data_IF_594481273259
#
_entry.id   IF_594481273259
#
_cell.length_a   1.000
_cell.length_b   1.000
_cell.length_c   1.000
_cell.angle_alpha   90.00
_cell.angle_beta   90.00
_cell.angle_gamma   90.00
#
_symmetry.space_group_name_H-M   'P 1'
#
loop_
_entity.id
_entity.type
_entity.pdbx_description
1 polymer ?
#
# COMPACT_ATOMS: atom_id res chain seq x y z
N UNK A 1 -81.53 62.11 -24.06
CA UNK A 1 -80.06 61.73 -24.48
C UNK A 1 -79.60 61.49 -23.17
N UNK A 2 -78.95 60.14 -22.79
CA UNK A 2 -78.60 60.33 -21.61
C UNK A 2 -76.96 59.05 -21.64
N UNK A 3 -76.03 59.32 -22.02
CA UNK A 3 -74.88 58.24 -22.17
C UNK A 3 -74.66 56.88 -21.37
N UNK A 4 -74.74 55.77 -21.86
CA UNK A 4 -73.67 54.50 -20.95
C UNK A 4 -72.71 54.27 -21.47
N UNK A 5 -71.12 54.41 -20.97
CA UNK A 5 -70.39 53.70 -21.57
C UNK A 5 -70.37 52.09 -21.14
N UNK A 6 -70.15 51.45 -22.49
CA UNK A 6 -69.42 50.06 -22.25
C UNK A 6 -67.92 49.95 -21.60
N UNK A 7 -67.60 49.79 -20.20
CA UNK A 7 -66.17 49.55 -20.06
C UNK A 7 -65.73 48.31 -20.47
N UNK A 8 -64.58 47.75 -21.12
CA UNK A 8 -64.58 46.80 -21.74
C UNK A 8 -63.10 46.70 -21.01
N UNK A 9 -63.06 45.20 -20.55
CA UNK A 9 -61.92 44.99 -19.62
C UNK A 9 -61.20 44.27 -19.78
N UNK A 10 -60.06 44.38 -20.63
CA UNK A 10 -59.17 43.18 -21.59
C UNK A 10 -58.05 42.90 -20.26
N UNK A 11 -58.19 41.90 -19.99
CA UNK A 11 -57.43 40.73 -19.00
C UNK A 11 -56.59 40.61 -19.61
N UNK A 12 -54.74 40.77 -19.71
CA UNK A 12 -54.02 40.47 -19.99
C UNK A 12 -53.58 39.54 -19.04
N UNK A 13 -53.28 38.03 -19.46
CA UNK A 13 -52.53 36.84 -18.32
C UNK A 13 -51.00 36.95 -18.94
N UNK A 14 -50.63 37.22 -17.77
CA UNK A 14 -48.92 37.31 -18.10
C UNK A 14 -48.95 35.72 -17.89
N UNK A 15 -48.60 35.11 -18.75
CA UNK A 15 -47.78 33.27 -18.20
C UNK A 15 -46.59 33.95 -17.79
N UNK A 16 -45.89 33.52 -16.18
CA UNK A 16 -44.86 33.59 -16.15
C UNK A 16 -43.62 31.89 -16.04
N UNK A 17 -43.17 32.22 -16.93
CA UNK A 17 -42.13 30.69 -17.29
C UNK A 17 -41.63 30.02 -16.03
N UNK A 18 -42.16 28.86 -15.25
CA UNK A 18 -41.22 28.65 -14.31
C UNK A 18 -40.28 28.27 -15.09
N UNK A 19 -39.12 28.99 -14.75
CA UNK A 19 -37.76 28.04 -15.23
C UNK A 19 -37.64 26.88 -14.16
N UNK A 20 -38.06 25.75 -13.98
CA UNK A 20 -37.33 24.96 -13.61
C UNK A 20 -36.08 25.27 -13.65
N UNK A 21 -35.30 25.03 -12.35
CA UNK A 21 -33.57 24.57 -12.49
C UNK A 21 -33.72 23.45 -12.33
N UNK A 22 -33.02 22.39 -13.61
CA UNK A 22 -32.87 21.73 -13.68
C UNK A 22 -31.42 21.81 -12.68
N UNK A 23 -31.53 20.83 -11.44
CA UNK A 23 -30.69 20.18 -10.90
C UNK A 23 -29.77 19.74 -11.46
N UNK A 24 -29.01 20.06 -12.02
CA UNK A 24 -27.38 19.28 -12.25
C UNK A 24 -27.20 17.81 -11.55
N UNK A 25 -27.05 16.64 -12.14
CA UNK A 25 -26.96 15.72 -10.73
C UNK A 25 -25.50 16.46 -10.58
N UNK A 26 -25.24 16.12 -9.37
CA UNK A 26 -23.99 15.82 -8.71
C UNK A 26 -23.20 14.69 -9.34
N UNK A 27 -22.08 15.01 -10.05
CA UNK A 27 -21.10 14.07 -10.56
C UNK A 27 -21.28 12.56 -9.03
N UNK A 28 -21.50 11.89 -10.01
CA UNK A 28 -21.32 10.59 -8.66
C UNK A 28 -19.58 10.57 -8.55
N UNK A 29 -19.24 10.50 -7.31
CA UNK A 29 -17.80 11.13 -6.75
C UNK A 29 -17.48 9.48 -7.02
N UNK A 30 -16.49 9.54 -8.16
CA UNK A 30 -16.08 8.10 -8.85
C UNK A 30 -15.22 7.49 -7.78
N UNK A 31 -15.46 6.39 -7.23
CA UNK A 31 -14.96 6.00 -6.64
C UNK A 31 -13.80 5.76 -6.86
N UNK A 32 -12.59 6.12 -5.50
CA UNK A 32 -11.32 6.08 -5.35
C UNK A 32 -10.94 5.03 -6.24
N UNK A 33 -9.79 4.90 -6.78
CA UNK A 33 -9.17 3.99 -7.33
C UNK A 33 -8.53 2.67 -6.35
N UNK A 34 -9.08 1.37 -6.33
CA UNK A 34 -8.48 0.68 -5.12
C UNK A 34 -6.78 0.95 -5.06
N UNK A 35 -6.86 0.94 -3.78
CA UNK A 35 -5.20 0.95 -3.54
C UNK A 35 -4.25 -0.16 -3.88
N UNK A 36 -3.55 0.13 -4.47
CA UNK A 36 -1.58 -0.78 -4.71
C UNK A 36 -1.50 -1.95 -3.49
N UNK A 37 -1.21 -2.91 -3.54
CA UNK A 37 -0.67 -3.83 -2.53
C UNK A 37 0.81 -3.66 -2.45
N UNK A 38 0.81 -3.36 -1.22
CA UNK A 38 2.59 -3.23 -0.81
C UNK A 38 3.10 -4.62 0.05
N UNK A 39 4.01 -5.42 -0.56
CA UNK A 39 4.79 -6.12 0.26
C UNK A 39 5.96 -6.17 0.70
N UNK A 40 6.98 -6.68 1.89
CA UNK A 40 8.09 -6.74 2.23
C UNK A 40 8.42 -8.17 2.46
N UNK A 41 9.89 -8.11 2.63
CA UNK A 41 10.64 -9.42 2.55
C UNK A 41 11.85 -9.30 3.40
N UNK A 42 12.18 -9.58 4.30
CA UNK A 42 13.21 -9.31 5.17
C UNK A 42 14.64 -10.54 4.60
N UNK A 43 15.30 -10.24 4.40
CA UNK A 43 16.84 -10.55 4.13
C UNK A 43 17.96 -10.44 5.19
N UNK A 44 18.38 -11.83 5.90
CA UNK A 44 19.34 -12.06 6.72
C UNK A 44 20.97 -12.26 6.47
N UNK A 45 21.81 -11.56 6.54
CA UNK A 45 23.06 -12.04 6.00
C UNK A 45 24.07 -13.30 6.60
N UNK A 46 23.38 -14.29 6.44
CA UNK A 46 23.74 -15.81 7.40
C UNK A 46 23.50 -16.43 5.80
N UNK A 47 24.42 -17.34 6.00
CA UNK A 47 25.67 -18.33 4.83
C UNK A 47 24.06 -19.53 4.99
N UNK A 48 23.40 -19.68 3.87
CA UNK A 48 21.99 -20.38 3.56
C UNK A 48 22.71 -21.92 3.86
N UNK A 49 23.76 -22.17 4.04
CA UNK A 49 24.05 -23.69 4.82
C UNK A 49 23.74 -24.08 6.11
N UNK A 50 23.91 -22.83 7.24
CA UNK A 50 23.90 -22.84 8.18
C UNK A 50 22.61 -22.30 8.62
N UNK A 51 21.34 -22.06 7.81
CA UNK A 51 20.06 -21.79 8.48
C UNK A 51 19.24 -23.05 7.58
N UNK A 52 17.82 -22.72 8.43
CA UNK A 52 17.46 -23.82 8.67
C UNK A 52 16.03 -23.87 7.49
N UNK A 53 15.68 -25.61 6.93
CA UNK A 53 15.19 -25.80 5.97
C UNK A 53 14.14 -25.03 5.60
N UNK A 54 13.31 -23.75 5.74
CA UNK A 54 12.03 -23.45 5.96
C UNK A 54 12.43 -22.26 5.17
N UNK A 55 13.19 -21.76 4.37
CA UNK A 55 14.00 -20.45 3.68
C UNK A 55 12.75 -20.12 2.73
N UNK A 56 12.66 -19.09 2.68
CA UNK A 56 11.76 -18.34 1.53
C UNK A 56 12.53 -18.25 0.36
N UNK A 57 12.30 -18.23 -0.45
CA UNK A 57 12.91 -18.11 -2.27
C UNK A 57 12.92 -16.69 -2.20
N UNK A 58 14.09 -16.59 -2.33
CA UNK A 58 14.74 -15.00 -2.95
C UNK A 58 14.81 -14.80 -4.66
N UNK A 59 14.16 -14.12 -4.96
CA UNK A 59 13.91 -13.21 -6.18
C UNK A 59 15.16 -13.27 -7.12
N UNK A 60 15.80 -13.54 -8.14
CA UNK A 60 17.06 -12.75 -8.81
C UNK A 60 17.38 -11.59 -8.54
N UNK A 61 16.47 -10.79 -8.76
CA UNK A 61 16.54 -9.22 -8.90
C UNK A 61 17.24 -8.58 -7.76
N UNK A 62 16.89 -9.29 -6.38
CA UNK A 62 17.28 -9.16 -5.00
C UNK A 62 18.65 -9.50 -4.85
N UNK A 63 18.57 -10.69 -5.27
CA UNK A 63 20.44 -11.39 -5.26
C UNK A 63 21.14 -10.66 -6.23
N UNK A 64 21.38 -10.47 -7.37
CA UNK A 64 21.50 -9.04 -8.22
C UNK A 64 21.96 -7.74 -7.32
N UNK A 65 20.95 -7.58 -6.78
CA UNK A 65 21.04 -6.15 -6.23
C UNK A 65 21.48 -6.15 -5.16
N UNK A 66 21.79 -7.16 -4.16
CA UNK A 66 22.58 -7.53 -3.26
C UNK A 66 23.82 -8.08 -3.02
N UNK A 67 24.30 -8.80 -4.22
CA UNK A 67 25.37 -8.76 -5.01
C UNK A 67 26.43 -7.45 -5.32
N UNK A 68 25.56 -6.38 -6.03
CA UNK A 68 25.89 -5.09 -6.36
C UNK A 68 26.34 -4.43 -5.22
N UNK A 69 25.69 -4.56 -4.34
CA UNK A 69 26.02 -4.13 -2.81
C UNK A 69 27.38 -5.09 -2.21
N UNK A 70 27.90 -5.86 -2.31
CA UNK A 70 28.90 -6.70 -1.79
C UNK A 70 28.28 -8.03 -0.54
N UNK A 71 26.83 -7.63 -0.61
CA UNK A 71 26.53 -9.04 0.41
C UNK A 71 26.34 -10.13 -0.78
N UNK A 72 27.43 -11.45 0.17
CA UNK A 72 27.46 -12.53 -0.59
C UNK A 72 26.26 -13.87 0.25
N UNK A 73 26.19 -13.50 1.14
CA UNK A 73 25.50 -14.77 1.55
C UNK A 73 24.49 -13.74 2.66
N UNK A 74 23.14 -14.61 1.98
CA UNK A 74 22.23 -14.30 2.64
C UNK A 74 20.71 -15.12 2.34
N UNK A 75 19.79 -15.15 3.49
CA UNK A 75 18.39 -15.76 3.29
C UNK A 75 17.43 -15.47 3.47
N UNK A 76 16.23 -15.55 2.70
CA UNK A 76 15.12 -14.96 3.12
C UNK A 76 14.03 -15.62 4.38
N UNK A 77 14.28 -14.78 5.80
CA UNK A 77 13.64 -15.06 6.86
C UNK A 77 11.97 -15.05 6.54
N UNK A 78 11.80 -14.58 5.32
CA UNK A 78 9.72 -14.29 5.23
C UNK A 78 9.92 -14.96 3.98
N UNK A 79 8.54 -15.10 3.88
CA UNK A 79 8.17 -14.53 2.23
C UNK A 79 7.60 -13.63 1.45
N UNK A 80 6.70 -13.04 1.22
CA UNK A 80 6.76 -11.69 0.73
C UNK A 80 5.35 -11.50 1.79
N UNK A 81 5.55 -10.48 2.60
CA UNK A 81 4.41 -10.24 3.91
C UNK A 81 3.45 -8.96 2.96
N UNK A 82 2.53 -9.14 2.96
CA UNK A 82 1.56 -8.30 2.67
C UNK A 82 1.27 -7.19 3.58
N UNK A 83 1.69 -5.53 3.45
CA UNK A 83 1.41 -5.03 4.27
C UNK A 83 -0.01 -4.27 4.50
N UNK A 84 -0.61 -4.23 5.57
CA UNK A 84 -2.07 -3.42 5.92
C UNK A 84 -2.27 -1.78 5.08
N UNK A 85 -3.05 -1.99 4.80
CA UNK A 85 -3.60 -0.76 4.00
C UNK A 85 -3.65 0.96 4.82
N UNK A 86 -3.95 0.25 5.85
CA UNK A 86 -4.40 1.31 7.19
C UNK A 86 -3.18 1.82 7.70
N UNK A 87 -2.49 3.15 7.59
CA UNK A 87 -1.12 3.65 8.05
C UNK A 87 -1.05 4.03 9.76
N UNK A 88 -1.78 3.06 10.37
CA UNK A 88 -1.76 3.08 11.61
C UNK A 88 -1.89 1.71 12.35
N UNK A 89 -1.75 0.77 10.98
CA UNK A 89 -1.97 -0.62 11.90
C UNK A 89 -0.66 -1.12 11.28
N UNK A 90 0.24 -1.03 12.04
CA UNK A 90 1.97 -1.85 11.95
C UNK A 90 1.77 -2.83 11.73
N UNK A 91 2.08 -3.53 10.42
CA UNK A 91 1.85 -5.25 10.18
C UNK A 91 3.21 -6.04 10.63
N UNK A 92 2.93 -7.18 11.34
CA UNK A 92 3.90 -7.72 11.84
C UNK A 92 4.54 -8.75 10.81
N UNK A 93 5.69 -8.48 10.42
CA UNK A 93 6.75 -8.95 9.41
C UNK A 93 7.14 -10.26 9.90
N UNK A 94 8.15 -10.27 10.66
CA UNK A 94 8.76 -11.62 11.30
C UNK A 94 8.54 -11.09 12.66
N UNK A 95 8.47 -12.50 13.27
CA UNK A 95 8.17 -12.74 14.82
C UNK A 95 9.68 -12.80 15.35
N UNK A 96 10.55 -12.68 14.78
CA UNK A 96 11.81 -12.41 15.91
C UNK A 96 12.36 -14.21 15.85
N UNK A 97 13.28 -15.12 14.91
CA UNK A 97 13.95 -16.49 14.87
C UNK A 97 15.09 -16.64 15.80
N UNK A 98 14.90 -17.45 15.97
CA UNK A 98 16.87 -17.93 16.15
C UNK A 98 17.09 -18.23 14.83
N UNK A 99 18.37 -17.57 14.47
CA UNK A 99 19.11 -17.87 13.33
C UNK A 99 20.45 -17.63 13.55
N UNK A 100 20.92 -19.09 13.08
CA UNK A 100 22.76 -18.67 13.28
C UNK A 100 22.83 -18.84 14.90
N UNK A 101 22.03 -19.63 15.76
CA UNK A 101 22.37 -19.36 17.06
C UNK A 101 22.08 -17.89 17.99
N UNK A 102 21.86 -16.97 17.08
CA UNK A 102 21.18 -15.68 17.50
C UNK A 102 19.43 -15.73 17.08
N UNK A 103 19.31 -15.11 18.75
CA UNK A 103 17.99 -14.54 18.72
C UNK A 103 17.51 -13.18 18.20
N UNK A 104 16.96 -12.96 17.53
CA UNK A 104 16.42 -11.73 17.16
C UNK A 104 15.05 -10.87 17.61
N UNK A 105 14.73 -9.83 17.57
CA UNK A 105 13.96 -9.43 17.85
C UNK A 105 12.49 -9.21 16.73
N UNK A 106 11.42 -9.36 17.26
CA UNK A 106 10.17 -8.88 15.85
C UNK A 106 10.47 -7.87 14.99
N UNK A 107 10.03 -8.06 13.69
CA UNK A 107 10.35 -6.70 13.07
C UNK A 107 8.64 -6.62 12.38
N UNK A 108 8.50 -5.11 12.49
CA UNK A 108 6.84 -4.46 12.48
C UNK A 108 7.11 -3.79 11.28
N UNK A 109 6.60 -3.35 10.21
CA UNK A 109 6.14 -2.39 9.48
C UNK A 109 5.11 -1.93 9.00
N UNK A 110 5.20 -0.51 8.76
CA UNK A 110 4.24 0.50 8.59
C UNK A 110 4.15 1.36 7.45
N UNK A 111 2.64 1.88 6.49
CA UNK A 111 3.07 2.77 5.32
C UNK A 111 2.59 4.11 5.87
N UNK A 112 3.75 5.13 6.33
CA UNK A 112 3.88 6.08 6.97
C UNK A 112 3.35 7.10 5.83
N UNK A 113 3.15 7.20 4.58
CA UNK A 113 2.94 8.15 3.46
C UNK A 113 2.36 7.31 2.37
N UNK A 114 1.49 7.96 1.82
CA UNK A 114 0.51 7.51 0.91
C UNK A 114 0.24 8.60 -0.27
N UNK A 115 0.77 8.62 -1.08
CA UNK A 115 0.46 10.06 -1.67
C UNK A 115 -0.28 9.00 -3.43
N UNK A 116 -0.40 9.27 -4.32
CA UNK A 116 -0.73 9.55 -5.72
C UNK A 116 0.22 8.40 -6.66
N UNK A 117 1.34 8.84 -6.67
CA UNK A 117 2.54 8.69 -6.90
C UNK A 117 3.56 8.41 -6.23
N UNK A 118 3.29 8.25 -4.94
CA UNK A 118 4.59 8.09 -3.57
C UNK A 118 4.07 7.40 -2.99
N UNK A 119 5.08 6.74 -2.41
CA UNK A 119 4.74 5.74 -0.66
C UNK A 119 5.95 5.87 -0.01
N UNK A 120 6.05 6.00 1.43
CA UNK A 120 6.94 5.78 2.19
C UNK A 120 6.78 4.47 2.95
N UNK A 121 7.52 3.71 3.18
CA UNK A 121 7.69 2.61 4.00
C UNK A 121 8.25 2.59 4.97
N UNK A 122 8.17 2.09 6.73
CA UNK A 122 9.38 2.01 7.44
C UNK A 122 8.76 0.65 8.13
N UNK A 123 10.43 0.38 8.56
CA UNK A 123 10.11 -1.22 9.03
C UNK A 123 11.16 -1.04 9.88
N UNK A 124 10.89 -1.85 11.46
CA UNK A 124 11.41 -1.55 12.75
C UNK A 124 11.52 -2.91 13.23
N UNK A 125 12.38 -2.91 14.67
CA UNK A 125 12.36 -3.89 15.25
C UNK A 125 13.63 -4.87 15.75
N UNK A 126 14.55 -4.64 14.79
CA UNK A 126 15.79 -5.35 14.84
C UNK A 126 16.80 -5.22 16.27
N UNK A 127 17.42 -6.10 16.43
CA UNK A 127 18.17 -5.90 17.62
C UNK A 127 19.93 -5.75 17.43
N UNK A 128 20.25 -4.65 18.05
CA UNK A 128 20.30 -3.59 19.09
C UNK A 128 18.97 -2.91 18.66
N UNK A 129 17.85 -2.78 20.04
CA UNK A 129 16.70 -2.42 19.95
C UNK A 129 16.73 -1.29 19.47
N UNK A 130 16.33 -0.65 18.29
CA UNK A 130 15.72 0.42 17.54
C UNK A 130 16.42 0.53 16.48
N UNK A 131 16.64 -0.18 15.59
CA UNK A 131 17.33 -0.25 14.19
C UNK A 131 16.60 -0.54 13.63
N UNK A 132 16.20 -0.15 11.87
CA UNK A 132 15.17 0.48 11.27
C UNK A 132 15.62 0.36 9.66
N UNK A 133 14.66 0.12 8.67
CA UNK A 133 14.97 0.73 7.11
C UNK A 133 13.63 1.05 6.82
N UNK A 134 14.27 2.26 5.97
CA UNK A 134 13.26 3.44 5.49
C UNK A 134 13.66 3.32 4.19
N UNK A 135 11.83 3.31 2.98
CA UNK A 135 11.78 3.36 1.48
C UNK A 135 11.08 4.40 1.59
N UNK A 136 11.57 5.27 0.51
CA UNK A 136 10.53 6.11 -0.30
C UNK A 136 10.59 5.90 -2.12
N UNK A 137 9.75 5.17 -2.59
CA UNK A 137 9.44 4.90 -3.84
C UNK A 137 8.46 5.41 -4.56
N UNK A 138 8.04 5.37 -5.79
CA UNK A 138 7.29 5.71 -7.01
C UNK A 138 5.79 4.34 -6.08
N UNK A 139 4.66 4.66 -6.26
CA UNK A 139 3.62 4.18 -5.78
C UNK A 139 2.97 3.53 -7.42
N UNK A 140 3.89 2.55 -8.10
CA UNK A 140 3.30 2.10 -9.39
C UNK A 140 3.68 0.66 -9.15
N UNK A 141 2.84 -0.20 -9.77
CA UNK A 141 3.04 -1.74 -9.72
C UNK A 141 3.79 -2.12 -10.40
N UNK A 142 4.72 -3.03 -9.86
CA UNK A 142 5.88 -3.40 -10.37
C UNK A 142 7.00 -2.55 -9.88
N UNK A 143 6.85 -1.61 -9.04
CA UNK A 143 7.69 -0.84 -8.44
C UNK A 143 8.68 -1.45 -7.33
N UNK A 144 9.72 -1.80 -7.35
CA UNK A 144 11.04 -1.98 -6.12
C UNK A 144 11.81 -1.68 -5.86
N UNK A 145 12.17 -2.00 -4.25
CA UNK A 145 13.53 -1.39 -3.66
C UNK A 145 13.84 -2.18 -3.33
N UNK A 146 15.43 -2.14 -2.39
CA UNK A 146 16.19 -2.47 -1.09
C UNK A 146 16.52 -1.52 -0.35
N UNK A 147 16.05 -1.55 1.04
CA UNK A 147 16.99 -0.80 1.89
C UNK A 147 17.74 -1.77 3.25
N UNK A 148 18.59 -0.79 3.45
CA UNK A 148 19.44 -1.62 4.02
C UNK A 148 18.95 -1.52 5.82
N UNK A 149 19.37 -2.08 6.77
CA UNK A 149 19.13 -2.05 8.40
C UNK A 149 20.86 -1.76 8.82
N UNK A 150 21.14 -0.81 8.87
CA UNK A 150 22.74 0.07 8.69
C UNK A 150 23.54 -0.18 10.21
N UNK A 151 22.13 0.44 11.11
CA UNK A 151 22.50 -0.30 12.88
C UNK A 151 22.89 -1.46 12.82
N UNK A 152 22.81 -2.76 12.12
CA UNK A 152 22.60 -4.30 12.28
C UNK A 152 24.12 -4.77 11.09
N UNK A 153 24.90 -3.75 10.84
CA UNK A 153 25.79 -4.86 10.41
C UNK A 153 27.10 -5.53 11.51
N UNK A 154 27.09 -6.30 10.43
CA UNK A 154 28.31 -7.23 11.26
C UNK A 154 29.26 -8.12 10.71
N UNK A 155 30.32 -8.80 10.90
CA UNK A 155 31.18 -9.28 10.07
C UNK A 155 30.39 -10.03 9.25
N UNK A 156 29.48 -10.77 9.15
CA UNK A 156 28.52 -11.80 8.00
C UNK A 156 27.84 -10.96 6.87
N UNK A 157 27.89 -9.45 7.17
CA UNK A 157 26.92 -8.64 6.35
C UNK A 157 25.84 -7.55 7.44
N UNK A 158 24.89 -6.96 6.67
CA UNK A 158 23.67 -6.61 6.97
C UNK A 158 22.36 -7.14 6.48
N UNK A 159 21.40 -6.59 7.38
CA UNK A 159 20.10 -7.03 7.09
C UNK A 159 19.42 -6.12 6.12
N UNK A 160 19.02 -6.67 5.47
CA UNK A 160 17.94 -5.84 4.42
C UNK A 160 16.63 -5.93 4.06
N UNK A 161 16.13 -5.09 3.54
CA UNK A 161 14.62 -5.65 3.42
C UNK A 161 14.14 -5.13 1.60
N UNK A 162 13.50 -5.89 1.48
CA UNK A 162 13.25 -5.88 0.01
C UNK A 162 11.56 -5.57 -0.05
N UNK A 163 11.75 -4.40 -0.88
CA UNK A 163 9.54 -4.22 -1.53
C UNK A 163 9.45 -3.91 -2.14
N UNK A 164 8.30 -4.55 -2.48
CA UNK A 164 7.31 -4.25 -3.83
C UNK A 164 6.07 -3.83 -3.94
N UNK A 165 5.76 -3.16 -4.75
CA UNK A 165 4.70 -2.52 -5.25
C UNK A 165 3.18 -3.77 -6.13
N UNK A 166 2.51 -4.23 -5.49
CA UNK A 166 1.97 -5.09 -6.53
C UNK A 166 0.59 -4.51 -7.41
N UNK A 167 -0.23 -5.11 -8.33
CA UNK A 167 -1.54 -4.72 -8.43
C UNK A 167 -2.63 -4.34 -7.41
N UNK A 168 -3.13 -3.67 -7.27
CA UNK A 168 -4.74 -3.26 -6.61
C UNK A 168 -5.12 -4.80 -5.85
N UNK A 169 -5.38 -5.09 -4.86
CA UNK A 169 -6.51 -6.34 -3.99
C UNK A 169 -7.60 -6.89 -5.05
N UNK A 170 -7.81 -7.54 -5.35
CA UNK A 170 -9.26 -8.37 -6.17
C UNK A 170 -9.98 -8.57 -5.01
N UNK A 171 -11.05 -7.64 -5.46
CA UNK A 171 -12.47 -7.89 -4.81
C UNK A 171 -12.53 -9.21 -4.98
N UNK A 172 -13.23 -9.34 -3.52
CA UNK A 172 -13.85 -11.18 -3.16
C UNK A 172 -14.89 -10.79 -4.24
N UNK A 173 -14.88 -12.03 -5.34
CA UNK A 173 -16.37 -11.98 -6.09
C UNK A 173 -17.30 -12.61 -4.65
N UNK A 174 -18.55 -11.69 -4.89
CA UNK A 174 -19.63 -12.56 -4.12
C UNK A 174 -20.07 -13.72 -4.25
N UNK A 175 -20.54 -14.14 -3.14
CA UNK A 175 -20.83 -15.82 -3.43
C UNK A 175 -22.34 -15.69 -4.12
N UNK A 176 -21.76 -16.21 -5.20
CA UNK A 176 -23.05 -16.36 -6.25
C UNK A 176 -23.98 -17.39 -5.50
N UNK A 177 -25.09 -17.14 -5.18
CA UNK A 177 -26.45 -17.75 -4.88
C UNK A 177 -26.64 -18.50 -6.13
N UNK A 178 -25.86 -19.88 -5.82
CA UNK A 178 -26.77 -20.84 -6.28
C UNK A 178 -28.37 -21.10 -5.76
N UNK A 179 -29.11 -20.47 -6.35
CA UNK A 179 -30.46 -20.83 -6.05
C UNK A 179 -31.01 -22.14 -6.46
N UNK A 180 -31.09 -23.27 -6.08
CA UNK A 180 -31.67 -24.49 -5.83
C UNK A 180 -33.54 -24.41 -5.63
#
# INVERSE_FOLDING_TARGET
>A
MIRQLLALVIGTFTLIPLAVKAEDATPEKAAEPEPYQVYVKVMMPVDPAIGASDQSVVESWIVEELKKRGQKKFVAVTGWVSLGLSPFDATDVWDGGKLDSVLYCPVFADIREREVDHIAIWVIGWSPGGADANVSMKYEPGTRAIASVDEMKTEQGMPYVAFLIGPPAEKPTSPTDDKK
#
